data_IF_884312353144
#
_entry.id   IF_884312353144
#
_cell.length_a   1.000
_cell.length_b   1.000
_cell.length_c   1.000
_cell.angle_alpha   90.00
_cell.angle_beta   90.00
_cell.angle_gamma   90.00
#
_symmetry.space_group_name_H-M   'P 1'
#
loop_
_entity.id
_entity.type
_entity.pdbx_description
1 polymer ?
#
# COMPACT_ATOMS: atom_id res chain seq x y z
N UNK A 1 -27.06 13.84 18.11
CA UNK A 1 -26.43 12.85 18.68
C UNK A 1 -25.14 12.00 17.88
N UNK A 2 -24.09 12.12 18.40
CA UNK A 2 -23.30 11.88 18.17
C UNK A 2 -22.38 9.66 17.84
N UNK A 3 -23.34 9.56 16.76
CA UNK A 3 -22.57 7.55 17.18
C UNK A 3 -21.63 7.34 17.59
N UNK A 4 -20.90 6.82 18.79
CA UNK A 4 -19.72 6.44 19.28
C UNK A 4 -19.61 5.29 18.65
N UNK A 5 -18.77 5.06 17.19
CA UNK A 5 -18.30 4.27 16.55
C UNK A 5 -17.30 2.98 17.76
N UNK A 6 -18.16 1.97 18.02
CA UNK A 6 -16.87 1.00 19.01
C UNK A 6 -16.09 0.74 17.99
N UNK A 7 -14.58 0.89 18.28
CA UNK A 7 -13.08 0.07 17.08
C UNK A 7 -13.70 -1.37 16.77
N UNK A 8 -13.83 -1.64 15.68
CA UNK A 8 -13.89 -3.06 15.15
C UNK A 8 -12.45 -3.80 15.55
N UNK A 9 -12.79 -4.73 16.44
CA UNK A 9 -11.67 -5.63 17.04
C UNK A 9 -10.83 -6.39 16.02
N UNK A 10 -10.62 -6.18 14.69
CA UNK A 10 -10.13 -6.64 13.65
C UNK A 10 -8.51 -6.03 13.21
N UNK A 11 -8.49 -5.21 13.58
CA UNK A 11 -6.63 -4.84 13.07
C UNK A 11 -5.54 -4.82 13.36
N UNK A 12 -5.61 -5.94 14.04
CA UNK A 12 -3.75 -6.51 14.35
C UNK A 12 -3.03 -7.02 13.69
N UNK A 13 -3.06 -5.90 12.61
CA UNK A 13 -1.93 -6.16 11.14
C UNK A 13 -1.10 -4.67 11.31
N UNK A 14 -1.33 -3.94 12.28
CA UNK A 14 -0.46 -2.99 11.95
C UNK A 14 0.64 -2.56 13.31
N UNK A 15 1.27 -3.17 14.23
CA UNK A 15 1.89 -2.48 14.96
C UNK A 15 2.67 -1.50 14.42
N UNK A 16 1.96 -0.45 14.08
CA UNK A 16 2.07 1.20 14.03
C UNK A 16 3.01 1.47 15.72
N UNK A 17 3.76 2.20 15.95
CA UNK A 17 4.14 2.68 16.90
C UNK A 17 3.39 3.75 17.04
N UNK A 18 2.28 3.65 17.94
CA UNK A 18 1.27 4.01 18.96
C UNK A 18 2.12 5.55 19.20
N UNK A 19 1.97 6.75 18.88
CA UNK A 19 2.76 7.66 19.77
C UNK A 19 2.25 7.82 20.79
N UNK A 20 2.88 7.69 21.96
CA UNK A 20 2.04 8.04 23.62
C UNK A 20 2.07 9.30 23.64
N UNK A 21 1.85 10.61 23.12
CA UNK A 21 2.20 11.74 23.11
C UNK A 21 0.91 12.03 23.96
N UNK A 22 1.18 12.52 25.49
CA UNK A 22 0.73 13.23 25.86
C UNK A 22 0.53 14.63 25.52
N UNK A 23 -0.60 15.58 25.80
CA UNK A 23 -1.28 16.55 25.28
C UNK A 23 -0.35 17.76 26.14
N UNK A 24 0.85 17.66 25.93
CA UNK A 24 1.71 18.35 27.43
C UNK A 24 1.76 20.05 26.80
N UNK A 25 1.24 20.01 25.44
CA UNK A 25 2.14 21.36 24.89
C UNK A 25 2.90 21.34 24.13
N UNK A 26 3.65 20.31 23.76
CA UNK A 26 4.69 19.83 23.35
C UNK A 26 4.43 20.14 21.94
N UNK A 27 5.41 20.48 21.15
CA UNK A 27 5.57 21.14 19.49
C UNK A 27 5.39 19.93 18.85
N UNK A 28 4.50 19.47 17.89
CA UNK A 28 4.20 18.24 17.05
C UNK A 28 5.37 17.60 16.27
N UNK A 29 6.09 16.71 16.79
CA UNK A 29 7.06 16.10 15.85
C UNK A 29 6.52 15.84 14.40
N UNK A 30 7.42 16.45 13.83
CA UNK A 30 7.93 16.16 12.73
C UNK A 30 7.68 14.42 11.39
N UNK A 31 7.93 13.89 12.17
CA UNK A 31 7.83 12.70 11.49
C UNK A 31 6.25 11.89 11.54
N UNK A 32 5.52 12.73 11.91
CA UNK A 32 3.94 12.49 11.84
C UNK A 32 3.45 12.79 10.70
N UNK A 33 3.89 13.84 10.10
CA UNK A 33 3.07 14.93 8.85
C UNK A 33 1.81 14.60 9.10
N UNK A 34 1.23 15.34 10.11
CA UNK A 34 -0.18 15.53 10.51
C UNK A 34 -0.76 16.68 9.55
N UNK A 35 -2.20 16.70 8.85
CA UNK A 35 -2.44 17.20 7.90
C UNK A 35 -3.58 17.87 8.43
N UNK A 36 -3.90 19.06 8.52
CA UNK A 36 -5.72 18.99 9.10
C UNK A 36 -6.80 18.51 8.21
N UNK A 37 -8.10 17.81 9.03
CA UNK A 37 -9.25 17.47 7.84
C UNK A 37 -9.77 18.14 7.60
N UNK A 38 -9.34 19.34 7.72
CA UNK A 38 -10.35 20.26 7.16
C UNK A 38 -10.34 20.79 5.73
N UNK A 39 -8.60 21.70 6.06
CA UNK A 39 -8.24 22.19 4.79
C UNK A 39 -6.94 21.87 4.51
N UNK A 40 -6.70 20.63 4.57
CA UNK A 40 -5.09 19.58 4.39
C UNK A 40 -4.03 20.70 4.69
N UNK A 41 -3.85 21.43 5.61
CA UNK A 41 -2.85 22.13 6.21
C UNK A 41 -1.88 21.15 7.30
N UNK A 42 0.17 21.55 6.77
CA UNK A 42 0.42 20.66 7.35
C UNK A 42 0.62 21.43 8.90
N UNK A 43 0.28 20.38 9.97
CA UNK A 43 0.48 20.91 11.13
C UNK A 43 1.56 20.30 12.08
N UNK A 44 2.86 19.80 11.18
CA UNK A 44 3.81 19.68 11.39
C UNK A 44 4.71 21.03 12.40
N UNK A 45 5.15 20.80 13.71
CA UNK A 45 6.23 21.99 14.14
C UNK A 45 5.33 23.11 15.33
N UNK A 46 3.91 22.92 14.71
CA UNK A 46 2.80 24.19 15.32
C UNK A 46 2.83 23.24 17.15
N UNK A 47 3.12 24.61 17.65
CA UNK A 47 2.91 24.37 19.75
C UNK A 47 1.20 24.56 19.74
N UNK A 48 0.78 25.38 18.47
CA UNK A 48 -0.89 25.53 19.12
C UNK A 48 -1.80 24.74 18.37
N UNK A 49 -2.81 24.35 19.53
CA UNK A 49 -3.97 23.19 19.04
C UNK A 49 -4.99 23.97 18.25
N UNK A 50 -4.50 24.51 17.40
CA UNK A 50 -5.47 25.17 16.27
C UNK A 50 -4.86 25.38 15.07
N UNK A 51 -5.70 25.14 13.71
CA UNK A 51 -4.63 25.19 12.54
C UNK A 51 -4.95 26.44 12.25
N UNK A 52 -3.75 26.86 11.48
CA UNK A 52 -3.46 28.81 11.26
C UNK A 52 -4.24 29.20 10.15
N UNK A 53 -4.37 27.85 9.29
CA UNK A 53 -5.67 28.33 8.07
C UNK A 53 -7.20 28.36 8.54
N UNK A 54 -7.53 27.39 8.96
CA UNK A 54 -8.69 27.24 9.19
C UNK A 54 -9.84 27.96 10.35
N UNK A 55 -8.56 27.93 11.48
CA UNK A 55 -8.83 28.09 12.75
C UNK A 55 -9.74 26.82 13.99
N UNK A 56 -9.63 25.81 13.10
CA UNK A 56 -10.16 24.46 13.58
C UNK A 56 -9.38 24.25 14.81
N UNK A 57 -9.81 23.95 16.19
CA UNK A 57 -8.93 23.35 17.07
C UNK A 57 -8.80 21.95 16.70
N UNK A 58 -7.37 21.16 16.69
CA UNK A 58 -7.71 19.86 16.90
C UNK A 58 -6.77 19.21 18.28
N UNK A 59 -6.89 17.49 18.12
CA UNK A 59 -6.02 17.03 18.75
C UNK A 59 -5.11 16.26 18.40
N UNK A 60 -3.89 16.18 18.16
CA UNK A 60 -2.80 15.74 17.66
C UNK A 60 -3.07 14.48 17.45
N UNK A 61 -3.45 13.39 18.88
CA UNK A 61 -3.78 12.10 18.64
C UNK A 61 -4.74 11.76 17.21
N UNK A 62 -5.67 12.56 17.76
CA UNK A 62 -7.10 12.17 16.67
C UNK A 62 -6.54 12.58 15.10
N UNK A 63 -5.96 13.46 15.33
CA UNK A 63 -5.60 13.61 13.54
C UNK A 63 -4.74 13.02 13.04
N UNK A 64 -3.69 12.31 13.82
CA UNK A 64 -2.69 11.27 13.74
C UNK A 64 -3.51 10.01 13.34
N UNK A 65 -4.48 9.64 13.89
CA UNK A 65 -5.00 8.28 13.77
C UNK A 65 -6.15 8.59 12.43
N UNK A 66 -7.05 10.07 12.08
CA UNK A 66 -7.73 10.29 11.27
C UNK A 66 -6.68 10.03 9.59
N UNK A 67 -5.65 10.71 9.54
CA UNK A 67 -4.90 10.68 8.42
C UNK A 67 -4.04 9.77 8.23
N UNK A 68 -3.91 8.60 9.17
CA UNK A 68 -3.35 7.42 8.92
C UNK A 68 -4.71 6.80 8.47
N UNK A 69 -5.68 6.70 8.79
CA UNK A 69 -6.70 5.71 8.37
C UNK A 69 -7.04 6.66 6.71
N UNK A 70 -6.80 7.97 6.14
CA UNK A 70 -6.74 8.24 5.10
C UNK A 70 -5.71 7.78 4.19
N UNK A 71 -4.73 7.67 4.97
CA UNK A 71 -3.12 7.31 4.45
C UNK A 71 -3.62 5.50 4.13
N UNK A 72 -3.79 5.00 4.86
CA UNK A 72 -4.38 3.68 4.65
C UNK A 72 -5.36 3.10 3.26
N UNK A 73 -6.32 3.97 3.18
CA UNK A 73 -7.24 3.87 2.56
C UNK A 73 -7.02 4.28 1.04
N UNK A 74 -5.78 4.99 0.98
CA UNK A 74 -5.01 5.41 -0.16
C UNK A 74 -3.92 4.10 -0.38
N UNK A 75 -3.84 3.61 0.42
CA UNK A 75 -2.67 2.73 0.05
C UNK A 75 -3.31 1.11 -0.08
N UNK A 76 -4.36 0.65 0.21
CA UNK A 76 -5.21 -0.52 0.51
C UNK A 76 -5.52 -0.83 -1.29
N UNK A 77 -5.59 -0.06 -2.08
CA UNK A 77 -5.88 0.35 -3.58
C UNK A 77 -6.22 -0.81 -4.16
N UNK A 78 -5.33 -1.92 -3.98
CA UNK A 78 -5.08 -2.94 -4.57
C UNK A 78 -5.06 -4.30 -3.36
N UNK A 79 -5.84 -4.66 -3.37
CA UNK A 79 -5.72 -6.15 -2.23
C UNK A 79 -4.78 -6.92 -2.96
N UNK A 80 -3.35 -7.93 -2.37
CA UNK A 80 -2.73 -8.56 -3.03
C UNK A 80 -3.34 -9.69 -3.90
N UNK A 81 -4.52 -10.03 -3.44
CA UNK A 81 -5.50 -11.37 -4.34
C UNK A 81 -5.70 -11.00 -5.81
N UNK A 82 -5.63 -9.71 -5.78
CA UNK A 82 -5.96 -8.95 -7.29
C UNK A 82 -5.22 -9.50 -8.14
N UNK A 83 -4.34 -9.00 -8.10
CA UNK A 83 -2.65 -9.28 -9.28
C UNK A 83 -2.38 -10.55 -9.31
N UNK A 84 -2.73 -11.40 -8.04
CA UNK A 84 -2.30 -13.17 -8.61
C UNK A 84 -3.70 -13.67 -8.79
N UNK A 85 -4.80 -13.09 -8.50
CA UNK A 85 -6.07 -13.82 -9.51
C UNK A 85 -5.78 -13.37 -11.01
N UNK A 86 -5.32 -12.23 -11.56
CA UNK A 86 -4.90 -12.39 -13.13
C UNK A 86 -3.64 -12.73 -12.96
N UNK A 87 -2.84 -13.01 -13.08
CA UNK A 87 -1.82 -14.13 -12.87
C UNK A 87 -1.88 -15.28 -12.98
N UNK A 88 -2.62 -16.31 -11.70
CA UNK A 88 -3.53 -17.36 -12.10
C UNK A 88 -4.35 -17.35 -13.86
N UNK A 89 -5.39 -16.14 -14.02
CA UNK A 89 -6.03 -16.39 -15.12
C UNK A 89 -5.48 -16.34 -16.82
N UNK A 90 -4.31 -15.56 -16.31
CA UNK A 90 -3.06 -15.67 -17.53
C UNK A 90 -2.38 -16.84 -17.50
N UNK A 91 -2.34 -17.76 -16.39
CA UNK A 91 -1.69 -18.86 -16.72
C UNK A 91 -2.58 -19.60 -17.27
N UNK A 92 -3.82 -19.85 -17.24
CA UNK A 92 -4.47 -20.81 -17.22
C UNK A 92 -5.21 -20.03 -18.75
N UNK A 93 -5.30 -18.93 -19.37
CA UNK A 93 -5.01 -19.19 -20.56
C UNK A 93 -4.07 -19.52 -21.86
N UNK A 94 -2.81 -19.44 -21.04
CA UNK A 94 -1.28 -19.82 -21.40
C UNK A 94 -1.54 -20.90 -21.40
N UNK A 95 -2.36 -22.03 -21.01
CA UNK A 95 -1.89 -23.53 -20.67
C UNK A 95 -1.39 -23.95 -21.99
N UNK A 96 -2.04 -23.70 -23.12
CA UNK A 96 -2.39 -25.06 -24.34
C UNK A 96 -1.03 -24.39 -24.88
N UNK A 97 -0.70 -22.98 -25.06
CA UNK A 97 0.84 -22.74 -25.10
C UNK A 97 2.25 -23.34 -24.33
N UNK A 98 2.03 -23.23 -23.57
CA UNK A 98 2.71 -23.66 -22.10
C UNK A 98 2.90 -25.54 -22.71
N UNK A 99 2.12 -25.90 -23.04
CA UNK A 99 2.29 -27.61 -23.40
C UNK A 99 3.44 -27.91 -24.64
N UNK A 100 3.07 -27.00 -25.74
CA UNK A 100 3.70 -26.94 -26.62
C UNK A 100 5.21 -26.01 -26.45
N UNK A 101 5.29 -25.12 -25.36
CA UNK A 101 6.69 -24.49 -25.15
C UNK A 101 6.56 -24.38 -23.75
N UNK A 102 7.75 -25.46 -22.88
CA UNK A 102 7.50 -25.30 -21.23
C UNK A 102 8.33 -24.09 -21.10
N UNK A 103 9.27 -23.12 -22.14
CA UNK A 103 10.14 -22.37 -21.86
C UNK A 103 9.17 -21.20 -21.10
N UNK A 104 8.02 -21.14 -21.74
CA UNK A 104 6.92 -20.02 -21.60
C UNK A 104 6.81 -20.21 -19.72
N UNK A 105 6.84 -20.74 -19.09
CA UNK A 105 6.82 -21.16 -17.75
C UNK A 105 7.60 -20.10 -16.67
N UNK A 106 9.15 -20.44 -17.18
CA UNK A 106 10.23 -19.36 -16.61
C UNK A 106 10.11 -18.24 -16.49
N UNK A 107 9.44 -16.84 -17.01
CA UNK A 107 9.16 -15.78 -16.54
C UNK A 107 7.68 -15.92 -15.51
N UNK A 108 6.85 -17.04 -15.47
CA UNK A 108 6.45 -16.94 -14.35
C UNK A 108 7.03 -17.60 -12.74
N UNK A 109 7.72 -18.79 -13.01
CA UNK A 109 8.44 -19.23 -11.90
C UNK A 109 9.25 -17.65 -11.35
N UNK A 110 9.50 -17.00 -12.37
CA UNK A 110 10.71 -16.34 -11.51
C UNK A 110 10.02 -15.29 -10.67
N UNK A 111 8.32 -14.58 -10.98
CA UNK A 111 8.24 -13.76 -10.32
C UNK A 111 7.83 -14.18 -8.80
N UNK A 112 6.82 -15.05 -8.13
CA UNK A 112 7.22 -15.97 -6.87
C UNK A 112 8.48 -15.92 -5.95
N UNK A 113 9.69 -16.46 -6.91
CA UNK A 113 10.93 -16.44 -6.37
C UNK A 113 11.25 -15.28 -5.93
N UNK A 114 11.03 -13.77 -6.67
CA UNK A 114 11.18 -12.56 -6.85
C UNK A 114 10.76 -12.17 -5.03
N UNK A 115 9.63 -11.92 -5.13
CA UNK A 115 8.64 -11.95 -4.01
C UNK A 115 9.38 -12.20 -2.70
N UNK A 116 9.83 -13.44 -3.14
CA UNK A 116 9.84 -14.38 -1.70
C UNK A 116 11.67 -13.54 -1.59
N UNK A 117 12.06 -13.52 -2.44
CA UNK A 117 13.43 -12.51 -2.15
C UNK A 117 13.33 -11.47 -1.46
N UNK A 118 12.18 -10.26 -2.63
CA UNK A 118 12.22 -8.83 -1.57
C UNK A 118 11.58 -9.03 -0.48
N UNK A 119 11.07 -9.64 -0.20
CA UNK A 119 10.13 -10.12 1.28
C UNK A 119 11.26 -10.35 2.35
N UNK A 120 12.16 -11.59 1.76
CA UNK A 120 13.44 -11.44 2.72
C UNK A 120 14.38 -10.54 2.88
N UNK A 121 14.68 -9.62 2.16
CA UNK A 121 15.34 -8.11 2.01
C UNK A 121 14.59 -7.02 2.53
N UNK A 122 13.63 -7.36 2.84
CA UNK A 122 12.69 -5.79 3.40
C UNK A 122 12.70 -5.03 2.26
N UNK A 123 12.57 -5.24 1.31
CA UNK A 123 12.17 -4.34 -0.14
C UNK A 123 11.02 -4.40 -0.15
N UNK A 124 10.52 -2.98 -0.77
CA UNK A 124 9.02 -2.62 -0.70
C UNK A 124 8.93 -3.14 -2.36
N UNK A 125 7.90 -3.84 -2.28
CA UNK A 125 8.00 -5.15 -4.27
C UNK A 125 6.74 -4.15 -4.64
N UNK A 126 6.10 -2.87 -4.02
CA UNK A 126 5.19 -2.38 -4.83
C UNK A 126 5.10 -1.81 -6.03
N UNK A 127 6.81 -1.43 -6.13
CA UNK A 127 7.51 -0.50 -7.59
C UNK A 127 7.69 -1.65 -8.59
N UNK A 128 7.95 -2.92 -8.19
CA UNK A 128 8.96 -3.83 -8.73
C UNK A 128 7.35 -5.21 -9.35
N UNK A 129 6.52 -4.80 -8.77
CA UNK A 129 5.75 -5.64 -9.56
C UNK A 129 4.73 -5.40 -10.35
N UNK A 130 5.09 -4.22 -11.03
CA UNK A 130 4.25 -3.74 -12.09
C UNK A 130 4.87 -4.36 -13.37
N UNK A 131 7.00 -3.72 -13.37
CA UNK A 131 7.42 -4.08 -14.22
C UNK A 131 7.42 -5.39 -14.78
N UNK A 132 7.40 -6.64 -13.58
CA UNK A 132 7.59 -7.82 -13.40
C UNK A 132 6.72 -8.78 -14.60
N UNK A 133 5.09 -7.68 -14.23
CA UNK A 133 4.15 -7.86 -14.73
C UNK A 133 3.88 -7.61 -16.44
N UNK A 134 4.58 -5.95 -16.47
CA UNK A 134 4.95 -6.04 -17.96
C UNK A 134 5.81 -6.81 -18.70
N UNK A 135 6.93 -7.25 -17.99
CA UNK A 135 7.81 -7.91 -18.57
C UNK A 135 7.58 -9.56 -18.94
N UNK A 136 6.65 -10.00 -18.15
CA UNK A 136 6.28 -11.31 -18.48
C UNK A 136 5.20 -11.26 -20.00
N UNK A 137 4.51 -10.40 -19.57
CA UNK A 137 3.45 -9.96 -21.07
C UNK A 137 4.39 -9.74 -22.20
N UNK A 138 5.06 -9.28 -22.13
CA UNK A 138 6.09 -9.07 -23.43
C UNK A 138 6.74 -9.91 -23.50
N UNK A 139 7.25 -11.16 -22.73
CA UNK A 139 7.70 -12.23 -23.15
C UNK A 139 6.97 -13.03 -23.80
N UNK A 140 5.73 -13.13 -23.50
CA UNK A 140 4.20 -14.18 -24.09
C UNK A 140 4.58 -13.64 -25.49
N UNK A 141 3.80 -11.90 -25.56
CA UNK A 141 3.86 -11.69 -26.93
C UNK A 141 4.72 -12.30 -27.42
N UNK A 142 6.30 -11.94 -27.73
CA UNK A 142 7.53 -11.88 -28.13
C UNK A 142 7.56 -13.71 -28.33
N UNK A 143 7.15 -14.51 -27.98
CA UNK A 143 6.88 -15.98 -28.14
C UNK A 143 6.27 -16.53 -28.97
N UNK A 144 5.01 -15.56 -28.65
CA UNK A 144 4.05 -16.15 -29.63
C UNK A 144 3.99 -15.66 -30.81
N UNK A 145 4.44 -14.35 -31.21
CA UNK A 145 5.28 -13.82 -32.39
C UNK A 145 6.20 -14.64 -33.19
N UNK A 146 7.13 -15.71 -32.61
CA UNK A 146 7.93 -16.61 -33.07
C UNK A 146 6.94 -18.24 -33.80
N UNK A 147 5.88 -18.71 -33.12
CA UNK A 147 5.51 -19.57 -33.85
C UNK A 147 5.48 -19.72 -35.18
N UNK A 148 5.50 -20.25 -35.75
CA UNK A 148 5.33 -20.11 -37.47
C UNK A 148 3.70 -20.99 -37.52
#
# INVERSE_FOLDING_TARGET
>A
MAQHQRPSKRDVRFRFNIPTINDDGSPIPAEWHLRCLKCEYDLTGLTSRHCPECGSAFKPYEIWVANRRKQADLYFRTPAYVPYGVLAALMLLALPVIRDNPLVLVPFGLLPVYEAAAHWFRWDPSGSRTIMIVLAVIASITVWAMLP
#
